data_IF_294150232962
#
_entry.id   IF_294150232962
#
_cell.length_a   1.000
_cell.length_b   1.000
_cell.length_c   1.000
_cell.angle_alpha   90.00
_cell.angle_beta   90.00
_cell.angle_gamma   90.00
#
_symmetry.space_group_name_H-M   'P 1'
#
loop_
_entity.id
_entity.type
_entity.pdbx_description
1 polymer ?
#
# COMPACT_ATOMS: atom_id res chain seq x y z
N UNK A 1 -19.81 30.98 6.21
CA UNK A 1 -19.56 29.58 5.15
C UNK A 1 -17.92 29.66 5.39
N UNK A 2 -17.08 30.08 6.13
CA UNK A 2 -15.68 29.83 6.28
C UNK A 2 -15.10 28.14 6.56
N UNK A 3 -16.06 27.91 7.58
CA UNK A 3 -15.54 26.43 7.89
C UNK A 3 -15.63 24.98 6.94
N UNK A 4 -16.83 25.62 6.16
CA UNK A 4 -17.00 24.44 4.69
C UNK A 4 -16.03 24.71 4.13
N UNK A 5 -15.32 25.73 3.24
CA UNK A 5 -14.24 25.99 2.62
C UNK A 5 -12.85 25.16 3.19
N UNK A 6 -12.52 25.63 4.84
CA UNK A 6 -11.07 25.31 5.01
C UNK A 6 -11.31 23.78 5.07
N UNK A 7 -12.47 22.76 5.98
CA UNK A 7 -12.59 21.20 5.70
C UNK A 7 -12.34 21.16 4.24
N UNK A 8 -12.96 21.15 2.85
CA UNK A 8 -12.82 20.91 1.96
C UNK A 8 -11.51 21.43 0.99
N UNK A 9 -10.69 22.47 1.87
CA UNK A 9 -9.29 22.37 1.27
C UNK A 9 -8.06 21.76 1.93
N UNK A 10 -8.92 21.06 3.61
CA UNK A 10 -7.77 20.12 4.43
C UNK A 10 -8.08 18.93 3.28
N UNK A 11 -9.66 18.65 3.30
CA UNK A 11 -9.92 17.08 2.80
C UNK A 11 -9.38 17.33 1.38
N UNK A 12 -9.10 18.24 0.44
CA UNK A 12 -8.16 18.34 -1.02
C UNK A 12 -6.61 18.08 -0.70
N UNK A 13 -6.14 18.53 0.45
CA UNK A 13 -4.86 18.00 0.64
C UNK A 13 -4.27 17.17 1.19
N UNK A 14 -5.41 16.07 2.04
CA UNK A 14 -5.53 15.10 2.54
C UNK A 14 -5.56 13.65 1.20
N UNK A 15 -6.13 14.25 0.48
CA UNK A 15 -6.26 13.44 -1.08
C UNK A 15 -5.01 13.00 -1.91
N UNK A 16 -4.27 14.72 -2.13
CA UNK A 16 -3.40 15.08 -2.62
C UNK A 16 -1.58 14.04 -2.04
N UNK A 17 -2.11 14.18 -0.50
CA UNK A 17 -0.65 13.50 -0.19
C UNK A 17 -0.77 12.30 -0.07
N UNK A 18 -2.54 11.50 0.06
CA UNK A 18 -2.32 10.29 -0.38
C UNK A 18 -2.38 9.45 -1.28
N UNK A 19 -2.49 10.37 -2.35
CA UNK A 19 -2.35 9.69 -3.73
C UNK A 19 -0.91 9.53 -4.29
N UNK A 20 -0.75 10.93 -3.45
CA UNK A 20 1.18 10.90 -3.43
C UNK A 20 1.70 9.83 -3.25
N UNK A 21 1.59 9.54 -1.60
CA UNK A 21 2.02 8.36 -1.21
C UNK A 21 1.74 7.08 -2.03
N UNK A 22 0.34 6.66 -2.32
CA UNK A 22 0.61 5.89 -2.93
C UNK A 22 1.33 5.03 -4.36
N UNK A 23 1.38 6.71 -4.73
CA UNK A 23 2.31 6.63 -5.73
C UNK A 23 3.67 6.41 -5.98
N UNK A 24 4.05 6.93 -4.88
CA UNK A 24 5.72 7.17 -4.19
C UNK A 24 5.79 5.37 -3.90
N UNK A 25 4.95 4.87 -3.00
CA UNK A 25 4.99 3.61 -2.52
C UNK A 25 4.97 2.71 -3.56
N UNK A 26 4.25 2.51 -5.02
CA UNK A 26 3.73 2.24 -5.85
C UNK A 26 5.46 1.66 -6.60
N UNK A 27 5.92 2.63 -6.93
CA UNK A 27 7.75 3.27 -7.72
C UNK A 27 8.33 2.45 -6.84
N UNK A 28 8.44 2.72 -5.64
CA UNK A 28 9.69 1.72 -5.00
C UNK A 28 9.84 0.21 -4.74
N UNK A 29 8.20 -0.52 -5.06
CA UNK A 29 8.03 -1.66 -5.16
C UNK A 29 8.81 -2.40 -6.13
N UNK A 30 9.33 -3.80 -6.04
CA UNK A 30 10.22 -4.29 -7.06
C UNK A 30 9.04 -5.04 -7.92
N UNK A 31 9.14 -5.12 -9.19
CA UNK A 31 8.12 -4.95 -10.24
C UNK A 31 8.30 -6.94 -10.23
N UNK A 32 9.04 -7.54 -9.99
CA UNK A 32 9.04 -9.16 -9.54
C UNK A 32 8.00 -9.38 -8.12
N UNK A 33 7.59 -8.72 -7.81
CA UNK A 33 6.72 -8.73 -6.75
C UNK A 33 5.44 -8.40 -7.11
N UNK A 34 5.33 -7.68 -8.25
CA UNK A 34 3.84 -7.93 -9.16
C UNK A 34 3.42 -8.93 -9.95
N UNK A 35 4.30 -9.49 -10.57
CA UNK A 35 4.39 -10.93 -11.33
C UNK A 35 4.06 -12.05 -10.31
N UNK A 36 4.81 -12.34 -9.44
CA UNK A 36 4.30 -13.25 -8.11
C UNK A 36 3.37 -13.20 -7.43
N UNK A 37 2.78 -12.09 -7.06
CA UNK A 37 1.30 -11.48 -6.55
C UNK A 37 0.30 -11.56 -7.62
N UNK A 38 0.68 -12.72 -8.56
CA UNK A 38 -0.58 -12.17 -9.95
C UNK A 38 -1.78 -11.36 -9.83
N UNK A 39 -0.80 -9.98 -10.28
CA UNK A 39 -1.13 -8.64 -10.09
C UNK A 39 -1.25 -7.66 -11.47
N UNK A 40 -1.93 -7.23 -11.49
CA UNK A 40 -1.58 -6.20 -12.70
C UNK A 40 0.13 -5.72 -12.87
N UNK A 41 0.41 -5.21 -13.78
CA UNK A 41 1.97 -4.79 -13.81
C UNK A 41 2.58 -3.73 -13.33
N UNK A 42 3.98 -3.71 -12.71
CA UNK A 42 3.96 -2.00 -11.82
C UNK A 42 4.00 -0.83 -12.89
N UNK A 43 4.03 -1.07 -14.35
CA UNK A 43 4.07 0.13 -15.11
C UNK A 43 2.22 0.92 -15.37
N UNK A 44 2.11 -0.25 -14.99
CA UNK A 44 0.09 -0.29 -14.86
C UNK A 44 -0.40 0.81 -13.74
N UNK A 45 0.36 0.04 -12.71
CA UNK A 45 -0.51 0.75 -11.24
C UNK A 45 0.36 2.29 -11.34
N UNK A 46 1.52 2.38 -11.78
CA UNK A 46 2.38 3.71 -11.32
C UNK A 46 1.24 4.45 -12.39
N UNK A 47 0.99 4.09 -14.00
CA UNK A 47 0.48 5.08 -14.75
C UNK A 47 -1.10 5.31 -14.33
N UNK A 48 -2.02 4.58 -13.32
CA UNK A 48 -3.14 4.84 -13.03
C UNK A 48 -3.10 5.96 -11.74
N UNK A 49 -1.71 5.57 -11.10
CA UNK A 49 -1.74 6.21 -10.21
C UNK A 49 -0.90 7.47 -9.88
N UNK A 50 -0.10 7.23 -10.99
CA UNK A 50 -0.17 9.21 -12.12
C UNK A 50 -0.88 9.74 -12.63
N UNK A 51 -2.10 9.01 -13.19
CA UNK A 51 -3.12 9.90 -13.25
C UNK A 51 -4.26 10.50 -12.10
N UNK A 52 -4.36 9.57 -11.59
CA UNK A 52 -4.69 9.86 -9.96
C UNK A 52 -4.45 11.21 -9.22
N UNK A 53 -2.95 11.02 -8.94
CA UNK A 53 -2.38 12.00 -8.36
C UNK A 53 -2.56 13.81 -9.17
N UNK A 54 -2.42 13.43 -10.60
CA UNK A 54 -2.37 14.65 -11.69
C UNK A 54 -3.84 14.97 -11.69
N UNK A 55 -4.29 14.41 -11.68
CA UNK A 55 -6.44 14.69 -11.30
C UNK A 55 -6.44 15.37 -10.27
N UNK A 56 -6.10 15.26 -9.27
CA UNK A 56 -6.18 15.23 -7.74
C UNK A 56 -5.66 16.66 -8.01
N UNK A 57 -4.75 17.07 -8.64
CA UNK A 57 -3.79 18.90 -8.65
C UNK A 57 -4.89 19.35 -9.40
N UNK A 58 -5.38 19.31 -10.52
CA UNK A 58 -5.47 20.16 -11.87
C UNK A 58 -7.04 19.83 -11.44
N UNK A 59 -8.32 18.81 -10.79
CA UNK A 59 -9.37 19.33 -10.85
C UNK A 59 -9.95 19.57 -9.13
N UNK A 60 -11.12 20.14 -9.34
CA UNK A 60 -11.30 20.17 -7.70
C UNK A 60 -11.87 19.16 -7.15
N UNK A 61 -11.93 18.41 -5.53
CA UNK A 61 -12.20 17.33 -4.88
C UNK A 61 -14.03 16.88 -5.17
N UNK A 62 -15.06 18.17 -5.35
CA UNK A 62 -16.17 17.77 -5.87
C UNK A 62 -16.37 16.87 -7.58
N UNK A 63 -15.35 16.95 -8.21
CA UNK A 63 -15.79 16.36 -9.67
C UNK A 63 -15.43 15.03 -9.81
N UNK A 64 -16.17 14.51 -10.63
CA UNK A 64 -16.01 13.27 -10.60
C UNK A 64 -15.12 12.59 -11.22
N UNK A 65 -14.33 12.84 -11.57
CA UNK A 65 -12.46 12.39 -11.89
C UNK A 65 -12.30 12.24 -10.77
N UNK A 66 -11.82 13.20 -10.14
CA UNK A 66 -10.78 12.95 -8.92
C UNK A 66 -11.69 11.50 -8.30
N UNK A 67 -13.09 11.37 -7.96
CA UNK A 67 -13.16 10.34 -7.26
C UNK A 67 -12.84 9.05 -7.62
N UNK A 68 -13.02 8.91 -9.01
CA UNK A 68 -12.06 8.02 -9.79
C UNK A 68 -10.79 7.70 -9.38
N UNK A 69 -10.20 8.73 -9.52
CA UNK A 69 -8.88 8.23 -8.97
C UNK A 69 -8.39 7.97 -7.28
N UNK A 70 -9.68 8.54 -6.68
CA UNK A 70 -9.70 7.94 -5.13
C UNK A 70 -9.75 6.58 -4.92
N UNK A 71 -10.87 6.13 -5.46
CA UNK A 71 -11.08 5.22 -5.87
C UNK A 71 -9.70 3.82 -6.57
N UNK A 72 -9.38 4.56 -7.38
CA UNK A 72 -7.63 3.63 -8.05
C UNK A 72 -6.75 3.42 -6.58
N UNK A 73 -6.54 4.63 -6.03
CA UNK A 73 -5.83 5.04 -5.25
C UNK A 73 -6.12 3.92 -3.78
N UNK A 74 -7.51 3.81 -3.40
CA UNK A 74 -8.05 2.80 -2.36
C UNK A 74 -7.59 1.66 -2.46
N UNK A 75 -8.22 1.13 -3.73
CA UNK A 75 -7.48 -0.22 -4.41
C UNK A 75 -6.75 -0.84 -4.12
N UNK A 76 -5.27 0.38 -4.65
CA UNK A 76 -4.09 -0.15 -4.69
C UNK A 76 -3.51 -0.26 -3.22
N UNK A 77 -4.10 0.70 -2.01
CA UNK A 77 -3.87 0.66 -0.61
C UNK A 77 -4.37 -0.51 -0.39
N UNK A 78 -5.45 -1.01 -0.27
CA UNK A 78 -6.29 -2.17 0.33
C UNK A 78 -5.59 -3.21 -0.22
N UNK A 79 -6.00 -3.57 -1.31
CA UNK A 79 -5.91 -4.84 -2.30
C UNK A 79 -4.41 -5.06 -2.55
N UNK A 80 -3.87 -3.90 -3.56
CA UNK A 80 -2.46 -4.42 -4.21
C UNK A 80 -1.10 -4.35 -3.06
N UNK A 81 -1.43 -3.63 -2.58
CA UNK A 81 -0.35 -3.17 -0.76
C UNK A 81 -0.27 -4.52 -0.31
N UNK A 82 -0.68 -5.04 0.59
CA UNK A 82 -1.08 -6.24 1.33
C UNK A 82 -0.46 -7.58 0.71
N UNK A 83 -1.21 -7.44 -0.94
CA UNK A 83 -0.51 -8.71 -1.84
C UNK A 83 1.23 -8.67 -1.92
N UNK A 84 1.23 -7.21 -2.52
CA UNK A 84 2.60 -7.18 -2.48
C UNK A 84 3.90 -7.51 -1.40
N UNK A 85 2.96 -7.19 -0.18
CA UNK A 85 3.51 -7.02 1.14
C UNK A 85 3.66 -8.71 1.85
N UNK A 86 2.87 -9.37 1.22
CA UNK A 86 2.87 -10.76 1.79
C UNK A 86 3.79 -11.77 1.20
N UNK A 87 4.38 -11.25 -0.25
CA UNK A 87 5.16 -11.99 -0.92
C UNK A 87 6.47 -11.25 -0.35
N UNK A 88 6.83 -10.28 -0.29
CA UNK A 88 8.08 -9.35 -0.04
C UNK A 88 8.81 -10.09 1.56
N UNK A 89 7.44 -10.32 1.90
CA UNK A 89 7.94 -10.78 3.15
C UNK A 89 7.70 -12.18 3.61
N UNK A 90 9.00 -13.01 3.38
CA UNK A 90 9.35 -14.31 3.43
C UNK A 90 9.45 -14.74 5.03
N UNK A 91 8.25 -15.57 5.38
CA UNK A 91 8.50 -16.97 6.45
C UNK A 91 7.65 -15.52 7.73
N UNK A 92 6.16 -15.35 7.71
CA UNK A 92 5.97 -15.42 9.09
C UNK A 92 5.26 -16.59 9.00
N UNK A 93 5.94 -17.60 9.26
CA UNK A 93 5.76 -18.91 9.63
C UNK A 93 7.21 -19.19 10.54
N UNK A 94 6.63 -19.87 11.63
CA UNK A 94 7.96 -20.41 12.58
C UNK A 94 9.01 -19.55 13.16
N UNK A 95 8.40 -18.99 14.19
CA UNK A 95 8.79 -18.66 15.81
C UNK A 95 8.18 -19.82 16.19
N UNK A 96 7.87 -20.99 15.75
CA UNK A 96 8.06 -21.70 16.62
C UNK A 96 9.22 -22.19 17.65
N UNK A 97 9.08 -21.70 19.26
CA UNK A 97 10.23 -22.17 19.64
C UNK A 97 10.48 -23.89 19.50
N UNK A 98 11.21 -24.06 19.27
CA UNK A 98 11.38 -25.83 19.15
C UNK A 98 12.52 -25.70 20.15
N UNK A 99 12.35 -25.86 21.47
CA UNK A 99 13.14 -26.54 22.68
C UNK A 99 12.68 -27.60 22.98
N UNK A 100 11.41 -28.41 22.75
CA UNK A 100 11.24 -29.60 23.34
C UNK A 100 10.69 -30.62 22.43
N UNK A 101 12.14 -31.22 22.31
CA UNK A 101 12.34 -32.58 21.81
C UNK A 101 12.08 -33.76 23.03
N UNK A 102 11.29 -34.34 23.13
CA UNK A 102 11.46 -35.51 24.32
C UNK A 102 12.63 -35.78 25.23
N UNK A 103 13.76 -35.77 24.62
CA UNK A 103 15.43 -35.85 25.59
C UNK A 103 15.96 -34.26 25.48
N UNK A 104 15.32 -33.93 26.08
CA UNK A 104 15.92 -32.70 26.59
C UNK A 104 17.53 -32.97 26.86
N UNK A 105 18.18 -31.59 26.72
CA UNK A 105 19.68 -31.07 27.09
C UNK A 105 19.79 -31.90 28.52
N UNK A 106 20.59 -32.54 28.04
CA UNK A 106 21.20 -33.40 29.74
C UNK A 106 22.41 -32.52 29.91
N UNK A 107 21.97 -31.72 30.91
CA UNK A 107 22.74 -30.88 31.86
C UNK A 107 23.69 -31.79 32.70
N UNK A 108 24.14 -32.57 32.45
CA UNK A 108 25.11 -33.41 33.89
C UNK A 108 26.19 -32.82 34.17
N UNK A 109 26.53 -31.76 35.13
CA UNK A 109 27.23 -31.10 35.27
C UNK A 109 27.84 -30.57 36.13
N UNK A 110 28.25 -31.41 36.96
CA UNK A 110 29.24 -31.49 38.52
C UNK A 110 28.35 -31.06 39.90
#
# INVERSE_FOLDING_TARGET
>A
MQGFAGFMWLLSMALIVFSGFALIDAAVRREDAYRAADKKTKPFWLIILGLAFVVNLIFNILSFLPIIGLIATIVYMVDVRPALRGLSGGGRSHRGSSSDGPYGPYNGGR
#
